data_IF_061192151371
#
_entry.id   IF_061192151371
#
_cell.length_a   1.000
_cell.length_b   1.000
_cell.length_c   1.000
_cell.angle_alpha   90.00
_cell.angle_beta   90.00
_cell.angle_gamma   90.00
#
_symmetry.space_group_name_H-M   'P 1'
#
loop_
_entity.id
_entity.type
_entity.pdbx_description
1 polymer ?
#
# COMPACT_ATOMS: atom_id res chain seq x y z
N UNK A 1 23.25 14.80 -16.81
CA UNK A 1 21.91 14.83 -15.23
C UNK A 1 20.90 13.84 -15.51
N UNK A 2 20.74 13.31 -16.63
CA UNK A 2 18.92 12.44 -16.47
C UNK A 2 19.82 11.28 -15.79
N UNK A 3 20.91 10.62 -16.50
CA UNK A 3 21.72 9.26 -15.58
C UNK A 3 21.84 9.42 -14.38
N UNK A 4 22.34 10.66 -13.48
CA UNK A 4 22.33 10.49 -12.55
C UNK A 4 21.17 10.63 -11.38
N UNK A 5 19.87 11.24 -12.01
CA UNK A 5 18.42 11.58 -11.38
C UNK A 5 17.68 10.74 -11.42
N UNK A 6 18.13 9.75 -12.32
CA UNK A 6 17.83 7.87 -12.45
C UNK A 6 18.47 7.22 -11.33
N UNK A 7 19.57 7.34 -11.15
CA UNK A 7 20.87 6.37 -10.03
C UNK A 7 20.19 6.94 -8.89
N UNK A 8 19.94 8.28 -8.42
CA UNK A 8 19.71 8.56 -7.33
C UNK A 8 18.17 8.27 -7.19
N UNK A 9 17.54 8.48 -7.64
CA UNK A 9 15.71 7.75 -7.92
C UNK A 9 15.98 6.28 -7.57
N UNK A 10 16.11 5.54 -8.05
CA UNK A 10 16.48 3.94 -7.91
C UNK A 10 17.24 3.74 -6.77
N UNK A 11 18.45 5.01 -6.49
CA UNK A 11 19.16 4.65 -4.75
C UNK A 11 18.06 4.76 -3.35
N UNK A 12 16.87 5.61 -3.82
CA UNK A 12 15.82 6.35 -2.95
C UNK A 12 14.82 4.70 -2.79
N UNK A 13 14.55 4.19 -4.19
CA UNK A 13 13.65 3.04 -4.11
C UNK A 13 14.17 1.89 -3.35
N UNK A 14 15.41 1.38 -3.42
CA UNK A 14 15.79 0.75 -2.69
C UNK A 14 15.97 0.51 -1.37
N UNK A 15 16.86 1.78 -0.81
CA UNK A 15 16.69 2.32 0.76
C UNK A 15 15.48 1.94 1.36
N UNK A 16 14.03 1.99 0.68
CA UNK A 16 12.84 2.37 1.17
C UNK A 16 12.61 1.08 1.34
N UNK A 17 13.00 0.39 0.42
CA UNK A 17 13.10 -1.57 0.34
C UNK A 17 13.52 -2.33 1.47
N UNK A 18 14.62 -1.57 1.55
CA UNK A 18 15.84 -1.92 2.52
C UNK A 18 15.21 -2.13 4.24
N UNK A 19 14.99 -0.67 4.63
CA UNK A 19 14.35 0.09 5.30
C UNK A 19 13.01 -1.11 6.03
N UNK A 20 12.38 -1.05 4.71
CA UNK A 20 11.01 -1.81 5.36
C UNK A 20 11.33 -3.58 5.31
N UNK A 21 12.10 -4.18 5.11
CA UNK A 21 12.52 -5.22 5.50
C UNK A 21 13.19 -5.45 6.46
N UNK A 22 14.41 -4.58 6.78
CA UNK A 22 14.37 -4.51 8.21
C UNK A 22 13.81 -4.10 9.52
N UNK A 23 12.82 -3.15 8.91
CA UNK A 23 12.00 -3.09 10.72
C UNK A 23 10.90 -3.89 10.46
N UNK A 24 10.73 -4.66 9.59
CA UNK A 24 9.51 -6.22 9.31
C UNK A 24 10.47 -7.04 10.25
N UNK A 25 11.70 -7.51 10.64
CA UNK A 25 12.46 -8.18 11.49
C UNK A 25 12.66 -7.89 12.52
N UNK A 26 12.58 -6.47 12.92
CA UNK A 26 12.52 -5.42 14.44
C UNK A 26 12.47 -6.61 15.62
N UNK A 27 11.22 -6.62 15.41
CA UNK A 27 10.13 -7.46 16.70
C UNK A 27 10.60 -8.24 16.97
N UNK A 28 11.53 -9.46 15.74
CA UNK A 28 11.96 -10.99 15.98
C UNK A 28 13.01 -11.13 16.16
N UNK A 29 14.32 -10.00 15.94
CA UNK A 29 15.30 -9.89 16.48
C UNK A 29 15.39 -9.02 18.01
N UNK A 30 14.56 -8.05 18.41
CA UNK A 30 14.42 -7.70 19.47
C UNK A 30 14.29 -8.65 20.51
N UNK A 31 13.02 -9.60 20.25
CA UNK A 31 12.90 -11.38 21.33
C UNK A 31 13.78 -11.97 20.98
N UNK A 32 14.81 -11.95 19.68
CA UNK A 32 15.86 -12.87 19.73
C UNK A 32 16.77 -12.56 21.27
N UNK A 33 17.40 -11.15 20.39
CA UNK A 33 18.69 -10.73 21.49
C UNK A 33 18.49 -10.37 22.88
N UNK A 34 16.86 -10.64 23.22
CA UNK A 34 16.28 -10.47 24.81
C UNK A 34 16.29 -11.84 25.59
N UNK A 35 16.31 -12.98 24.37
CA UNK A 35 16.42 -14.19 24.63
C UNK A 35 17.58 -14.90 25.13
N UNK A 36 18.51 -14.06 24.52
CA UNK A 36 19.35 -14.75 24.18
C UNK A 36 20.34 -14.11 25.38
N UNK A 37 20.39 -13.16 26.10
CA UNK A 37 20.73 -12.51 27.25
C UNK A 37 21.71 -11.53 26.65
N UNK A 38 21.50 -10.43 26.66
CA UNK A 38 22.58 -8.98 26.73
C UNK A 38 23.79 -9.61 27.39
N UNK A 39 25.24 -9.53 26.50
CA UNK A 39 26.18 -10.38 27.42
C UNK A 39 26.59 -9.98 28.93
N UNK A 40 26.59 -8.87 28.84
CA UNK A 40 26.87 -8.40 30.74
C UNK A 40 25.56 -8.98 31.88
N UNK A 41 25.01 -9.71 31.30
CA UNK A 41 23.44 -10.27 32.34
C UNK A 41 23.44 -11.43 32.32
N UNK A 42 24.41 -12.08 32.75
CA UNK A 42 24.40 -13.37 32.58
C UNK A 42 24.70 -14.32 34.17
N UNK A 43 23.80 -13.78 34.80
CA UNK A 43 24.04 -14.49 36.86
C UNK A 43 22.77 -15.22 36.83
N UNK A 44 23.26 -16.29 36.64
CA UNK A 44 22.24 -17.79 37.38
C UNK A 44 22.03 -18.70 36.46
N UNK A 45 21.80 -19.97 37.15
CA UNK A 45 21.38 -20.97 35.86
C UNK A 45 20.20 -20.92 35.49
N UNK A 46 20.23 -21.20 34.40
CA UNK A 46 18.71 -20.92 33.40
C UNK A 46 18.96 -21.83 32.77
N UNK A 47 17.61 -23.06 32.66
CA UNK A 47 16.94 -24.09 32.07
C UNK A 47 17.29 -23.91 30.76
N UNK A 48 18.01 -24.70 29.95
CA UNK A 48 17.95 -24.56 28.44
C UNK A 48 16.71 -25.12 27.93
N UNK A 49 16.12 -24.36 26.96
CA UNK A 49 14.77 -24.98 26.25
C UNK A 49 15.50 -25.66 25.17
N UNK A 50 15.93 -26.88 25.31
CA UNK A 50 16.05 -27.98 24.22
C UNK A 50 14.99 -28.32 22.99
N UNK A 51 15.46 -28.07 21.97
CA UNK A 51 14.61 -28.39 20.64
C UNK A 51 15.12 -29.13 19.87
N UNK A 52 13.90 -30.39 19.70
CA UNK A 52 14.14 -31.15 18.57
C UNK A 52 15.41 -30.92 17.50
N UNK A 53 16.25 -31.60 17.03
CA UNK A 53 17.18 -30.90 16.11
C UNK A 53 16.44 -30.92 14.29
N UNK A 54 16.74 -29.83 13.14
CA UNK A 54 15.76 -29.35 12.53
C UNK A 54 16.59 -30.25 11.48
N UNK A 55 16.01 -30.99 10.69
CA UNK A 55 16.12 -31.96 9.18
C UNK A 55 17.06 -30.90 8.52
N UNK A 56 18.33 -31.20 7.71
CA UNK A 56 19.57 -30.63 7.08
C UNK A 56 18.86 -30.02 5.93
N UNK A 57 17.52 -30.39 5.57
CA UNK A 57 16.62 -29.96 4.54
C UNK A 57 16.11 -28.57 4.77
N UNK A 58 15.28 -29.54 5.96
CA UNK A 58 14.29 -28.01 6.29
C UNK A 58 15.20 -27.11 6.84
N UNK A 59 16.22 -27.00 7.46
CA UNK A 59 17.38 -25.68 7.59
C UNK A 59 18.09 -25.08 6.18
N UNK A 60 18.24 -25.80 5.38
CA UNK A 60 18.60 -25.19 3.71
C UNK A 60 17.58 -24.28 3.32
N UNK A 61 16.21 -24.94 3.37
CA UNK A 61 15.34 -24.40 2.80
C UNK A 61 14.46 -23.17 3.64
N UNK A 62 14.49 -23.21 4.71
CA UNK A 62 14.41 -22.27 5.19
C UNK A 62 15.33 -21.15 5.39
N UNK A 63 16.55 -21.42 4.58
CA UNK A 63 17.80 -20.42 4.79
C UNK A 63 17.94 -19.58 3.48
N UNK A 64 17.13 -20.58 2.11
CA UNK A 64 17.00 -20.42 1.02
C UNK A 64 15.64 -19.54 0.74
N UNK A 65 14.50 -19.71 0.96
CA UNK A 65 13.68 -19.21 0.76
C UNK A 65 13.25 -17.70 2.00
N UNK A 66 14.58 -17.70 2.89
CA UNK A 66 14.47 -16.30 4.11
C UNK A 66 15.39 -15.59 3.27
N UNK A 67 16.49 -15.48 2.62
CA UNK A 67 17.41 -14.70 1.97
C UNK A 67 17.04 -14.92 0.45
N UNK A 68 17.02 -15.49 -0.03
CA UNK A 68 16.99 -15.41 -1.78
C UNK A 68 16.25 -14.40 -2.45
N UNK A 69 14.84 -14.67 -2.06
CA UNK A 69 13.81 -14.14 -2.22
C UNK A 69 14.44 -12.39 -2.20
N UNK A 70 14.30 -11.89 -0.84
CA UNK A 70 14.79 -10.52 -0.38
C UNK A 70 16.00 -9.85 -1.00
N UNK A 71 16.50 -10.80 -1.18
CA UNK A 71 18.21 -10.13 -2.20
C UNK A 71 18.14 -10.33 -3.39
N UNK A 72 17.09 -11.08 -4.32
CA UNK A 72 16.78 -11.07 -5.96
C UNK A 72 15.85 -9.59 -5.70
N UNK A 73 14.98 -9.63 -4.90
CA UNK A 73 14.18 -8.01 -4.66
C UNK A 73 14.74 -6.87 -5.09
N UNK A 74 15.67 -6.80 -3.99
CA UNK A 74 16.82 -5.90 -3.62
C UNK A 74 17.60 -5.25 -4.89
N UNK A 75 17.86 -6.85 -5.80
CA UNK A 75 19.00 -6.25 -6.59
C UNK A 75 17.89 -5.84 -7.76
N UNK A 76 16.44 -6.56 -7.85
CA UNK A 76 15.53 -6.01 -9.14
C UNK A 76 15.31 -4.43 -8.96
N UNK A 77 15.22 -3.93 -8.03
CA UNK A 77 15.05 -2.46 -7.43
C UNK A 77 16.12 -1.95 -7.62
N UNK A 78 17.38 -2.01 -7.80
CA UNK A 78 18.86 -1.33 -7.95
C UNK A 78 18.39 -1.21 -9.79
N UNK A 79 18.83 -2.12 -9.91
CA UNK A 79 18.83 -2.66 -11.52
C UNK A 79 17.88 -1.90 -12.48
N UNK A 80 16.22 -2.61 -12.15
CA UNK A 80 15.58 -2.12 -12.99
C UNK A 80 14.78 -0.96 -12.69
N UNK A 81 15.07 -0.02 -11.29
CA UNK A 81 14.55 1.11 -10.84
C UNK A 81 12.75 1.11 -10.71
N UNK A 82 12.56 -0.40 -11.04
CA UNK A 82 10.69 -0.33 -10.27
C UNK A 82 10.60 -0.42 -8.96
N UNK A 83 9.45 0.85 -9.05
CA UNK A 83 8.93 0.77 -7.49
C UNK A 83 8.17 -0.42 -7.43
N UNK A 84 8.38 -1.19 -6.40
CA UNK A 84 7.55 -2.37 -5.38
C UNK A 84 6.95 -1.52 -4.82
N UNK A 85 5.62 -2.17 -4.76
CA UNK A 85 4.85 -1.54 -3.61
C UNK A 85 4.95 -1.80 -2.25
N UNK A 86 5.44 -1.18 -1.11
CA UNK A 86 5.85 -1.47 0.14
C UNK A 86 5.29 -2.76 0.60
N UNK A 87 3.87 -2.87 0.22
CA UNK A 87 3.01 -3.70 0.57
C UNK A 87 2.68 -5.10 0.27
N UNK A 88 3.54 -5.39 -1.04
CA UNK A 88 4.44 -6.23 -1.69
C UNK A 88 5.35 -6.74 -1.44
N UNK A 89 6.17 -6.51 -0.31
CA UNK A 89 7.15 -6.94 0.22
C UNK A 89 7.27 -7.58 1.50
N UNK A 90 6.00 -8.05 1.90
CA UNK A 90 5.37 -8.50 3.06
C UNK A 90 5.68 -10.62 2.54
N UNK A 91 5.88 -11.25 1.24
CA UNK A 91 6.23 -12.54 1.09
C UNK A 91 7.29 -12.78 1.12
N UNK A 92 8.39 -11.51 0.76
CA UNK A 92 9.98 -11.69 0.62
C UNK A 92 10.45 -12.07 1.44
N UNK A 93 9.71 -11.92 3.26
CA UNK A 93 10.04 -11.76 4.64
C UNK A 93 9.51 -13.15 5.20
N UNK A 94 8.58 -14.20 4.87
CA UNK A 94 7.49 -15.26 5.13
C UNK A 94 8.36 -15.99 6.13
N UNK A 95 9.35 -16.45 5.56
CA UNK A 95 10.34 -17.54 6.09
C UNK A 95 11.58 -16.76 7.20
N UNK A 96 11.90 -15.74 6.90
CA UNK A 96 12.88 -14.93 7.21
C UNK A 96 12.61 -15.08 9.07
N UNK A 97 11.68 -15.05 9.61
CA UNK A 97 11.72 -14.81 11.56
C UNK A 97 11.61 -16.32 11.70
N UNK A 98 11.52 -17.78 10.62
CA UNK A 98 11.55 -18.97 10.97
C UNK A 98 13.54 -19.18 11.24
N UNK A 99 13.96 -18.90 9.71
CA UNK A 99 15.12 -18.76 9.56
C UNK A 99 16.34 -18.17 10.66
N UNK A 100 15.38 -16.68 11.27
CA UNK A 100 16.29 -16.52 12.49
C UNK A 100 16.31 -17.10 14.05
N UNK A 101 14.96 -18.14 14.08
CA UNK A 101 14.74 -18.94 14.77
C UNK A 101 15.62 -20.15 15.03
N UNK A 102 15.45 -20.70 13.74
CA UNK A 102 17.06 -21.84 13.19
C UNK A 102 18.46 -21.60 13.58
N UNK A 103 18.66 -20.21 13.17
CA UNK A 103 19.97 -20.12 13.24
C UNK A 103 20.34 -19.33 14.90
N UNK A 104 19.30 -18.78 15.77
CA UNK A 104 19.44 -19.06 17.44
C UNK A 104 19.72 -20.48 17.89
N UNK A 105 20.12 -21.43 17.38
CA UNK A 105 20.40 -22.77 17.46
C UNK A 105 19.76 -23.53 18.15
N UNK A 106 19.71 -24.95 18.62
CA UNK A 106 19.21 -25.74 19.16
C UNK A 106 18.98 -25.62 20.71
N UNK A 107 19.32 -24.98 21.22
CA UNK A 107 19.93 -24.50 22.48
C UNK A 107 19.49 -22.96 22.96
N UNK A 108 18.29 -22.66 22.98
CA UNK A 108 17.43 -21.23 23.40
C UNK A 108 17.85 -21.13 25.56
N UNK A 109 18.67 -20.45 25.34
CA UNK A 109 18.76 -20.25 26.92
C UNK A 109 17.44 -18.60 27.22
N UNK A 110 16.68 -19.35 28.03
CA UNK A 110 15.68 -18.29 27.99
C UNK A 110 15.49 -17.44 29.27
N UNK A 111 16.66 -16.21 29.21
CA UNK A 111 16.96 -15.45 30.29
C UNK A 111 16.36 -14.26 30.23
N UNK A 112 15.80 -14.12 31.48
CA UNK A 112 14.46 -12.88 31.72
C UNK A 112 13.11 -13.65 31.18
N UNK A 113 12.63 -14.29 31.03
CA UNK A 113 11.25 -14.72 30.58
C UNK A 113 10.43 -13.40 30.73
N UNK A 114 10.22 -13.26 32.15
CA UNK A 114 8.97 -12.21 32.17
C UNK A 114 9.42 -10.46 31.58
N UNK A 115 10.76 -10.20 31.41
CA UNK A 115 11.03 -9.53 30.02
C UNK A 115 10.82 -9.56 29.07
N UNK A 116 11.09 -11.02 28.55
CA UNK A 116 10.36 -11.02 27.28
C UNK A 116 9.23 -11.53 26.62
N UNK A 117 8.47 -11.75 28.14
CA UNK A 117 6.48 -11.91 27.78
C UNK A 117 6.43 -10.54 27.39
N UNK A 118 6.81 -9.10 28.70
CA UNK A 118 6.26 -7.83 28.71
C UNK A 118 6.89 -7.61 26.87
N UNK A 119 8.16 -8.09 26.43
CA UNK A 119 7.96 -7.38 25.16
C UNK A 119 7.75 -7.72 23.79
N UNK A 120 7.39 -9.39 24.27
CA UNK A 120 6.27 -9.70 23.37
C UNK A 120 4.64 -8.82 23.30
N UNK A 121 4.04 -8.91 24.38
CA UNK A 121 2.84 -7.86 24.58
C UNK A 121 2.95 -6.44 24.20
N UNK A 122 4.00 -5.78 24.52
CA UNK A 122 4.45 -4.72 23.99
C UNK A 122 4.81 -4.56 22.82
N UNK A 123 4.93 -5.66 21.91
CA UNK A 123 5.45 -5.46 20.48
C UNK A 123 3.94 -6.08 19.87
N UNK A 124 2.81 -6.60 20.17
CA UNK A 124 1.39 -7.02 19.63
C UNK A 124 1.04 -5.62 20.08
N UNK A 125 0.77 -5.14 21.08
CA UNK A 125 0.27 -4.20 21.61
C UNK A 125 0.43 -2.57 21.16
N UNK A 126 1.68 -2.59 21.04
CA UNK A 126 2.22 -0.58 20.50
C UNK A 126 2.35 -0.57 19.34
N UNK A 127 2.34 -1.55 18.45
CA UNK A 127 2.17 -0.74 16.91
C UNK A 127 0.98 -0.39 16.46
N UNK A 128 -0.41 -1.37 16.98
CA UNK A 128 -1.69 -1.36 16.77
C UNK A 128 -2.51 -0.11 17.62
N UNK A 129 -1.72 0.39 18.35
CA UNK A 129 -1.90 1.94 19.38
C UNK A 129 -0.89 2.74 18.13
N UNK A 130 -0.21 2.88 18.01
CA UNK A 130 1.06 3.47 17.46
C UNK A 130 0.53 4.09 16.04
N UNK A 131 -0.09 3.28 15.40
CA UNK A 131 -0.65 3.76 13.86
C UNK A 131 -1.50 4.63 14.14
N UNK A 132 -2.25 4.29 14.72
CA UNK A 132 -3.82 5.26 14.60
C UNK A 132 -2.91 6.98 15.35
N UNK A 133 -2.09 6.79 16.05
CA UNK A 133 -1.91 7.94 16.73
C UNK A 133 -0.94 8.31 15.59
N UNK A 134 -0.17 7.80 14.57
CA UNK A 134 0.96 8.72 13.85
C UNK A 134 -0.02 9.17 12.71
N UNK A 135 -1.54 8.39 12.15
CA UNK A 135 -1.72 9.17 11.08
C UNK A 135 -2.68 10.03 11.72
N UNK A 136 -3.17 10.81 12.65
CA UNK A 136 -3.65 11.49 13.40
C UNK A 136 -2.36 12.82 13.69
N UNK A 137 -1.11 12.71 14.05
CA UNK A 137 -0.29 13.67 13.59
C UNK A 137 0.69 13.75 12.35
N UNK A 138 0.66 12.65 11.63
CA UNK A 138 1.54 13.13 10.06
C UNK A 138 1.08 14.32 9.61
N UNK A 139 -0.41 14.64 9.05
CA UNK A 139 -0.94 15.85 8.73
C UNK A 139 -0.26 16.94 9.54
N UNK A 140 -0.01 16.70 10.70
CA UNK A 140 0.06 17.88 11.23
C UNK A 140 1.86 18.36 11.40
N UNK A 141 2.52 17.53 11.35
CA UNK A 141 3.95 17.71 11.50
C UNK A 141 4.86 17.41 10.44
N UNK A 142 4.74 16.49 9.50
CA UNK A 142 5.60 15.98 8.17
C UNK A 142 4.23 16.78 6.70
N UNK A 143 2.75 16.80 6.95
CA UNK A 143 2.26 17.46 6.08
C UNK A 143 1.72 16.02 4.84
N UNK A 144 2.04 14.62 5.63
CA UNK A 144 1.47 13.72 4.86
C UNK A 144 0.28 13.15 4.52
N UNK A 145 -0.08 13.19 2.87
CA UNK A 145 -1.74 12.93 2.88
C UNK A 145 -1.50 11.43 2.89
N UNK A 146 -1.81 11.34 3.97
CA UNK A 146 -2.35 10.13 4.34
C UNK A 146 -4.19 9.10 3.29
N UNK A 147 -3.66 8.11 2.67
CA UNK A 147 -5.44 7.59 1.95
C UNK A 147 -6.18 7.37 2.83
N UNK A 148 -5.51 6.62 4.12
CA UNK A 148 -6.70 5.93 5.20
C UNK A 148 -7.22 6.99 5.75
N UNK A 149 -6.77 8.59 5.32
CA UNK A 149 -6.90 9.92 5.72
C UNK A 149 -7.72 10.36 5.12
N UNK A 150 -8.26 9.98 3.64
CA UNK A 150 -9.05 10.86 3.04
C UNK A 150 -10.76 9.93 2.74
N UNK A 151 -11.47 11.14 3.09
CA UNK A 151 -13.05 11.19 2.95
C UNK A 151 -13.79 10.01 2.04
N UNK A 152 -13.51 8.49 2.19
CA UNK A 152 -13.44 7.57 0.93
C UNK A 152 -14.82 7.47 0.71
N UNK A 153 -15.81 7.67 1.83
CA UNK A 153 -17.72 7.66 1.64
C UNK A 153 -17.72 8.96 1.24
N UNK A 154 -17.47 9.79 1.60
CA UNK A 154 -18.41 11.19 0.88
C UNK A 154 -17.90 11.04 -0.79
N UNK A 155 -16.70 10.67 -0.96
CA UNK A 155 -16.34 11.00 -2.50
C UNK A 155 -17.03 9.85 -2.89
N UNK A 156 -17.38 9.03 -2.81
CA UNK A 156 -18.13 7.55 -3.44
C UNK A 156 -19.54 7.64 -3.60
N UNK A 157 -20.25 8.16 -2.67
CA UNK A 157 -21.80 8.70 -2.69
C UNK A 157 -21.67 9.68 -3.43
N UNK A 158 -20.94 11.02 -3.98
CA UNK A 158 -21.00 11.81 -4.19
C UNK A 158 -20.90 11.64 -5.78
N UNK A 159 -19.69 10.70 -6.58
CA UNK A 159 -19.65 10.62 -7.11
C UNK A 159 -20.69 9.76 -8.00
N UNK A 160 -20.87 8.49 -7.29
CA UNK A 160 -22.36 7.73 -7.72
C UNK A 160 -23.25 8.60 -8.11
N UNK A 161 -23.65 9.30 -6.95
CA UNK A 161 -25.05 9.93 -7.32
C UNK A 161 -24.74 10.96 -8.15
N UNK A 162 -23.55 11.50 -8.72
CA UNK A 162 -23.52 12.62 -9.38
C UNK A 162 -23.69 12.02 -11.27
N UNK A 163 -22.93 10.81 -11.10
CA UNK A 163 -23.24 9.82 -12.71
C UNK A 163 -25.08 9.53 -12.65
N UNK A 164 -25.42 9.08 -11.26
CA UNK A 164 -26.67 8.55 -11.71
C UNK A 164 -28.14 9.80 -11.99
N UNK A 165 -27.21 10.49 -11.92
CA UNK A 165 -28.30 12.12 -12.28
C UNK A 165 -28.12 12.40 -13.30
N UNK A 166 -26.87 12.28 -13.78
CA UNK A 166 -26.63 12.46 -15.60
C UNK A 166 -27.13 11.41 -16.37
N UNK A 167 -26.89 10.17 -16.19
CA UNK A 167 -26.98 9.15 -17.11
C UNK A 167 -28.31 8.40 -16.99
N UNK A 168 -28.94 8.42 -15.72
CA UNK A 168 -29.84 7.31 -15.18
C UNK A 168 -29.76 6.32 -14.91
N UNK A 169 -28.21 5.75 -14.77
CA UNK A 169 -27.59 4.55 -14.64
C UNK A 169 -26.80 4.34 -13.43
N UNK A 170 -26.92 3.41 -12.64
CA UNK A 170 -25.66 3.45 -11.70
C UNK A 170 -24.23 3.40 -11.76
N UNK A 171 -23.40 3.91 -11.37
CA UNK A 171 -22.13 4.19 -11.77
C UNK A 171 -21.41 2.68 -11.90
N UNK A 172 -20.84 2.33 -12.97
CA UNK A 172 -20.60 0.79 -13.32
C UNK A 172 -19.39 0.46 -13.54
N UNK A 173 -18.63 1.90 -13.75
CA UNK A 173 -16.84 2.14 -13.81
C UNK A 173 -16.32 3.39 -13.39
N UNK A 174 -15.25 3.41 -12.53
CA UNK A 174 -13.99 4.25 -12.40
C UNK A 174 -12.92 4.35 -12.90
N UNK A 175 -12.48 5.58 -13.56
CA UNK A 175 -11.24 5.56 -14.05
C UNK A 175 -10.44 6.96 -13.63
N UNK A 176 -8.97 7.19 -13.92
CA UNK A 176 -8.33 7.90 -14.02
C UNK A 176 -7.06 7.86 -12.75
N UNK A 177 -6.89 8.78 -11.96
CA UNK A 177 -5.65 8.44 -11.21
C UNK A 177 -5.68 7.31 -10.25
N UNK A 178 -4.92 6.30 -10.08
CA UNK A 178 -5.57 4.85 -9.46
C UNK A 178 -5.91 4.88 -8.21
N UNK A 179 -5.11 5.95 -7.65
CA UNK A 179 -5.62 5.93 -5.56
C UNK A 179 -6.58 6.34 -5.57
N UNK A 180 -7.26 7.53 -5.91
CA UNK A 180 -8.72 8.03 -6.21
C UNK A 180 -9.53 7.29 -6.62
N UNK A 181 -9.28 6.39 -7.58
CA UNK A 181 -10.69 5.43 -8.70
C UNK A 181 -10.30 4.92 -7.74
N UNK A 182 -9.54 4.15 -7.02
CA UNK A 182 -9.95 2.64 -5.59
C UNK A 182 -10.62 3.25 -4.96
N UNK A 183 -10.22 4.52 -3.93
CA UNK A 183 -11.23 5.04 -2.89
C UNK A 183 -12.87 5.04 -3.64
N UNK A 184 -12.76 6.00 -4.97
CA UNK A 184 -14.23 5.66 -5.02
C UNK A 184 -14.79 4.77 -5.45
N UNK A 185 -14.46 3.81 -5.94
CA UNK A 185 -14.87 2.46 -6.31
C UNK A 185 -14.98 1.33 -5.04
N UNK A 186 -14.38 1.21 -3.90
CA UNK A 186 -14.80 0.82 -2.58
C UNK A 186 -15.78 1.62 -2.23
N UNK A 187 -15.80 2.83 -1.45
CA UNK A 187 -16.72 3.49 -1.14
C UNK A 187 -18.24 3.82 -1.83
N UNK A 188 -18.18 3.71 -3.01
CA UNK A 188 -19.78 3.64 -4.03
C UNK A 188 -20.07 2.56 -3.54
N UNK A 189 -21.82 2.98 -3.28
CA UNK A 189 -22.56 2.22 -3.21
C UNK A 189 -22.77 1.36 -4.63
N UNK A 190 -22.88 1.58 -5.73
CA UNK A 190 -22.93 0.45 -6.55
C UNK A 190 -21.65 -0.73 -6.89
N UNK A 191 -20.29 -0.16 -6.25
CA UNK A 191 -19.09 -0.99 -5.94
C UNK A 191 -18.58 -0.94 -7.79
N UNK A 192 -18.18 0.14 -8.13
CA UNK A 192 -18.16 -0.02 -9.66
C UNK A 192 -16.45 -0.29 -9.92
N UNK A 193 -16.38 -0.95 -11.20
CA UNK A 193 -15.03 -1.39 -10.95
C UNK A 193 -14.02 -0.36 -11.72
N UNK A 194 -12.51 -0.61 -10.82
CA UNK A 194 -11.72 0.64 -11.52
C UNK A 194 -10.89 -0.14 -12.52
N UNK A 195 -11.12 0.83 -13.71
CA UNK A 195 -10.21 0.68 -14.85
C UNK A 195 -8.62 1.49 -14.60
N UNK A 196 -7.54 0.88 -14.20
CA UNK A 196 -6.29 1.51 -13.85
C UNK A 196 -5.59 2.34 -15.18
N UNK A 197 -5.08 3.46 -15.04
CA UNK A 197 -4.76 3.66 -16.03
C UNK A 197 -4.97 3.82 -17.64
N UNK A 198 -6.17 3.64 -17.61
CA UNK A 198 -6.79 3.32 -18.87
C UNK A 198 -5.88 2.13 -19.69
N UNK A 199 -5.69 1.03 -19.14
CA UNK A 199 -4.66 -0.07 -19.69
C UNK A 199 -5.72 -1.50 -19.62
N UNK A 200 -5.80 -1.98 -20.47
CA UNK A 200 -6.71 -3.06 -20.58
C UNK A 200 -5.90 -4.66 -20.10
N UNK A 201 -4.99 -4.36 -20.11
CA UNK A 201 -3.21 -5.51 -19.67
C UNK A 201 -3.68 -5.52 -18.26
N UNK A 202 -3.86 -4.48 -17.58
CA UNK A 202 -3.79 -3.68 -15.76
C UNK A 202 -5.13 -4.32 -15.50
N UNK A 203 -6.30 -3.88 -16.21
CA UNK A 203 -7.51 -4.28 -15.80
C UNK A 203 -8.57 -4.81 -16.63
N UNK A 204 -7.94 -6.32 -16.96
CA UNK A 204 -9.00 -6.99 -17.67
C UNK A 204 -10.23 -7.46 -17.32
N UNK A 205 -10.78 -7.24 -16.30
CA UNK A 205 -12.13 -7.25 -16.28
C UNK A 205 -13.01 -5.82 -16.70
N UNK A 206 -12.27 -4.97 -17.35
CA UNK A 206 -13.02 -3.41 -17.99
C UNK A 206 -12.58 -3.64 -19.30
N UNK A 207 -13.49 -3.32 -20.27
CA UNK A 207 -12.93 -3.39 -21.59
C UNK A 207 -13.38 -1.93 -22.40
N UNK A 208 -12.76 -1.59 -23.18
CA UNK A 208 -13.29 -0.33 -24.02
C UNK A 208 -14.63 -0.14 -24.40
N UNK A 209 -15.27 -0.73 -24.78
CA UNK A 209 -16.77 -1.59 -24.89
C UNK A 209 -17.96 -1.19 -23.52
N UNK A 210 -17.30 -1.86 -22.19
CA UNK A 210 -17.75 -1.61 -21.31
C UNK A 210 -18.08 -0.11 -21.07
N UNK A 211 -17.23 0.50 -21.14
CA UNK A 211 -16.86 2.13 -20.84
C UNK A 211 -17.68 2.69 -21.75
N UNK A 212 -17.72 2.10 -23.28
CA UNK A 212 -18.93 2.94 -24.05
C UNK A 212 -19.85 2.46 -24.16
N UNK A 213 -20.36 1.04 -23.21
CA UNK A 213 -22.03 0.74 -22.75
C UNK A 213 -22.27 1.23 -21.39
N UNK A 214 -21.80 1.37 -20.49
CA UNK A 214 -21.88 1.78 -19.38
C UNK A 214 -21.72 3.33 -18.98
N UNK A 215 -20.62 3.86 -19.91
CA UNK A 215 -19.99 4.95 -19.03
C UNK A 215 -18.93 4.62 -18.20
N UNK A 216 -18.76 5.81 -17.44
CA UNK A 216 -17.44 5.91 -16.47
C UNK A 216 -17.34 6.89 -15.92
N UNK A 217 -16.90 7.62 -14.63
CA UNK A 217 -16.12 8.65 -14.21
C UNK A 217 -14.89 8.67 -14.08
N UNK A 218 -14.26 9.52 -14.61
CA UNK A 218 -12.98 9.62 -14.54
C UNK A 218 -12.67 10.85 -13.77
N UNK A 219 -11.58 10.32 -12.47
CA UNK A 219 -11.32 11.27 -11.18
C UNK A 219 -9.63 11.09 -11.25
N UNK A 220 -9.41 12.86 -10.57
CA UNK A 220 -7.92 12.98 -10.54
C UNK A 220 -7.55 13.89 -9.84
N UNK A 221 -6.65 14.12 -8.62
CA UNK A 221 -6.57 15.25 -7.99
C UNK A 221 -5.84 16.28 -8.55
N UNK A 222 -6.49 17.69 -7.98
CA UNK A 222 -5.98 18.83 -8.61
C UNK A 222 -5.86 20.08 -7.68
N UNK A 223 -5.31 21.09 -7.88
CA UNK A 223 -5.32 21.78 -7.08
C UNK A 223 -5.88 23.30 -7.51
N UNK A 224 -6.23 23.14 -9.39
CA UNK A 224 -6.92 23.96 -9.37
C UNK A 224 -8.65 24.16 -9.39
N UNK A 225 -9.13 24.93 -9.40
CA UNK A 225 -10.67 25.18 -9.47
C UNK A 225 -11.04 25.24 -10.92
N UNK A 226 -10.25 25.23 -11.89
CA UNK A 226 -10.73 24.84 -13.52
C UNK A 226 -11.23 23.52 -13.32
N UNK A 227 -12.36 23.59 -14.42
CA UNK A 227 -12.30 21.85 -15.25
C UNK A 227 -11.43 21.47 -16.15
N UNK A 228 -10.02 21.62 -15.94
CA UNK A 228 -8.88 21.06 -16.75
C UNK A 228 -8.73 19.83 -16.65
N UNK A 229 -9.02 18.86 -17.67
CA UNK A 229 -8.39 17.33 -17.02
C UNK A 229 -6.82 17.21 -17.21
N UNK A 230 -5.85 16.81 -16.53
CA UNK A 230 -4.84 16.72 -17.21
C UNK A 230 -3.98 15.91 -18.38
N UNK A 231 -3.46 16.07 -19.28
CA UNK A 231 -3.05 16.09 -20.42
C UNK A 231 -3.11 14.62 -21.09
N UNK A 232 -2.74 13.50 -20.39
CA UNK A 232 -2.71 12.15 -20.19
C UNK A 232 -4.03 11.54 -20.08
N UNK A 233 -4.45 11.89 -19.34
CA UNK A 233 -6.03 12.11 -18.99
C UNK A 233 -7.03 12.08 -20.22
N UNK A 234 -6.52 13.35 -21.10
CA UNK A 234 -7.67 14.00 -21.91
C UNK A 234 -7.15 13.29 -23.43
N UNK A 235 -5.90 12.99 -23.30
CA UNK A 235 -5.33 11.69 -24.29
C UNK A 235 -6.12 10.08 -24.30
N UNK A 236 -5.72 10.05 -23.24
CA UNK A 236 -6.94 8.54 -23.32
C UNK A 236 -8.29 8.15 -23.49
N UNK A 237 -8.94 9.80 -22.83
CA UNK A 237 -10.53 9.73 -23.12
C UNK A 237 -11.20 11.20 -23.73
N UNK A 238 -11.05 11.17 -24.97
CA UNK A 238 -11.17 12.95 -25.79
C UNK A 238 -12.41 13.24 -25.38
N UNK A 239 -13.32 11.97 -25.46
CA UNK A 239 -14.76 12.27 -25.13
C UNK A 239 -15.42 13.07 -23.67
N UNK A 240 -14.25 12.83 -22.77
CA UNK A 240 -14.20 12.95 -21.41
C UNK A 240 -15.05 14.56 -21.18
N UNK A 241 -16.37 14.59 -20.78
CA UNK A 241 -16.78 16.50 -20.38
C UNK A 241 -15.98 16.36 -18.52
N UNK A 242 -15.56 17.22 -18.97
CA UNK A 242 -14.57 17.51 -17.30
C UNK A 242 -15.96 18.41 -16.53
N UNK A 243 -15.82 18.53 -15.80
CA UNK A 243 -16.86 18.89 -14.77
C UNK A 243 -15.88 19.98 -13.40
N UNK A 244 -16.78 20.99 -13.16
CA UNK A 244 -16.12 21.83 -11.91
C UNK A 244 -15.52 20.82 -10.42
N UNK A 245 -14.07 20.93 -10.26
CA UNK A 245 -13.78 20.16 -9.47
C UNK A 245 -13.94 20.41 -8.19
N UNK A 246 -14.61 19.23 -7.38
CA UNK A 246 -15.30 19.18 -6.18
C UNK A 246 -14.10 19.33 -4.87
N UNK A 247 -14.45 19.23 -4.19
CA UNK A 247 -13.53 19.65 -2.57
C UNK A 247 -14.33 18.77 -1.70
N UNK A 248 -13.25 18.36 -0.89
CA UNK A 248 -13.72 17.08 0.27
C UNK A 248 -12.97 17.51 1.36
N UNK A 249 -13.92 17.21 2.51
CA UNK A 249 -13.23 17.54 4.04
C UNK A 249 -12.71 16.04 4.30
N UNK A 250 -11.39 16.63 4.75
CA UNK A 250 -10.43 15.17 5.24
C UNK A 250 -10.87 15.00 6.90
N UNK A 251 -11.22 13.57 7.29
CA UNK A 251 -10.62 13.20 8.42
C UNK A 251 -9.60 14.23 9.06
N UNK A 252 -8.62 14.08 8.81
CA UNK A 252 -7.68 14.96 9.29
C UNK A 252 -7.01 16.32 8.80
N UNK A 253 -7.30 17.21 9.08
CA UNK A 253 -6.51 18.20 7.72
C UNK A 253 -5.66 18.53 7.85
N UNK A 254 -5.05 18.88 9.37
CA UNK A 254 -3.53 19.28 9.47
C UNK A 254 -3.32 20.23 8.80
N UNK A 255 -1.70 20.22 8.47
CA UNK A 255 -1.29 21.22 7.36
C UNK A 255 -1.37 20.90 5.77
N UNK A 256 -2.09 20.07 5.39
CA UNK A 256 -2.81 19.63 4.25
C UNK A 256 -3.65 20.65 3.65
N UNK A 257 -3.09 20.77 2.08
CA UNK A 257 -3.66 21.43 1.21
C UNK A 257 -5.24 21.22 1.34
N UNK A 258 -6.23 21.65 0.79
CA UNK A 258 -7.85 21.47 0.74
C UNK A 258 -7.83 19.99 -0.29
N UNK A 259 -8.65 19.31 -0.13
CA UNK A 259 -8.62 17.84 -0.69
C UNK A 259 -9.42 18.23 -2.19
N UNK A 260 -8.61 18.46 -3.48
CA UNK A 260 -10.05 19.12 -4.31
C UNK A 260 -9.51 17.77 -5.56
N UNK A 261 -10.83 17.10 -6.18
CA UNK A 261 -10.46 16.54 -7.05
C UNK A 261 -11.09 16.87 -8.13
N UNK A 262 -10.72 16.92 -9.40
CA UNK A 262 -11.13 16.82 -10.61
C UNK A 262 -11.92 15.61 -11.00
N UNK A 263 -12.87 16.18 -11.84
CA UNK A 263 -13.95 15.08 -12.38
C UNK A 263 -14.59 15.18 -14.06
N UNK A 264 -14.56 13.88 -14.41
CA UNK A 264 -15.43 14.15 -15.37
C UNK A 264 -16.31 12.91 -15.93
N UNK A 265 -17.45 13.18 -16.15
CA UNK A 265 -18.45 11.88 -17.28
C UNK A 265 -18.33 11.64 -18.80
N UNK A 266 -18.03 10.33 -18.81
CA UNK A 266 -18.45 9.33 -20.26
C UNK A 266 -19.53 9.09 -20.23
N UNK A 267 -20.09 9.63 -20.60
CA UNK A 267 -21.78 9.41 -20.74
C UNK A 267 -21.38 7.44 -21.87
N UNK A 268 -22.60 6.95 -21.43
CA UNK A 268 -23.03 5.74 -21.87
C UNK A 268 -23.28 5.97 -23.04
N UNK A 269 -22.89 5.27 -24.32
CA UNK A 269 -23.35 5.59 -25.78
C UNK A 269 -24.80 5.25 -26.13
N UNK A 270 -25.67 5.99 -26.10
CA UNK A 270 -27.20 4.96 -26.56
C UNK A 270 -27.54 4.61 -27.68
N UNK A 271 -26.84 3.26 -26.97
CA UNK A 271 -27.44 2.15 -27.98
C UNK A 271 -28.59 2.82 -28.54
N UNK A 272 -29.13 2.64 -29.83
CA UNK A 272 -30.42 3.14 -30.42
C UNK A 272 -31.14 1.83 -30.56
N UNK A 273 -32.08 1.25 -29.66
CA UNK A 273 -32.67 0.28 -29.64
C UNK A 273 -32.72 -0.50 -31.04
N UNK A 274 -32.09 -1.54 -31.40
CA UNK A 274 -32.41 -2.90 -32.40
C UNK A 274 -33.91 -2.60 -32.49
N UNK A 275 -34.12 -2.29 -34.25
CA UNK A 275 -35.44 -2.13 -34.83
C UNK A 275 -35.94 -3.19 -35.77
#
# INVERSE_FOLDING_TARGET
LRDAQAAADNTSVWLRLLSALLLAHAGVVILLVLSAGWPRVRTGPVPPLARSPVDPFGVSFAKVFALVPGLLATIVAVVIGQKLPVGGSAPLVVLSGLALVIFAGDSIALYHQRVLGFAWVGLLIVPPLFVPVLIALLPWTVGADLQVAQPADAMGRFFADSFERRTGQPLAVVTGDPRTAALVAVAAPSRPSVFFDADPQRSPWVSADDIRKYGAIVVWPTADTTPTPPSDIKAYFPDLVAEVPRTFDRRVQGRLPVLRIGWGVIRPSSVAPAQ
#
